data_IF_542592113233
#
_entry.id   IF_542592113233
#
_cell.length_a   1.000
_cell.length_b   1.000
_cell.length_c   1.000
_cell.angle_alpha   90.00
_cell.angle_beta   90.00
_cell.angle_gamma   90.00
#
_symmetry.space_group_name_H-M   'P 1'
#
loop_
_entity.id
_entity.type
_entity.pdbx_description
1 polymer ?
#
# COMPACT_ATOMS: atom_id res chain seq x y z
N UNK A 1 2.06 -21.73 -25.58
CA UNK A 1 2.00 -22.47 -24.00
C UNK A 1 3.17 -21.83 -23.06
N UNK A 2 4.06 -20.88 -23.72
CA UNK A 2 5.24 -20.28 -22.89
C UNK A 2 4.71 -19.25 -21.86
N UNK A 3 3.61 -18.05 -22.26
CA UNK A 3 3.00 -17.69 -21.44
C UNK A 3 2.30 -17.77 -20.17
N UNK A 4 1.57 -19.07 -20.64
CA UNK A 4 0.72 -19.88 -19.49
C UNK A 4 1.43 -19.87 -18.25
N UNK A 5 2.35 -21.18 -18.52
CA UNK A 5 3.59 -21.06 -17.84
C UNK A 5 4.39 -19.57 -16.83
N UNK A 6 4.59 -18.84 -17.22
CA UNK A 6 4.75 -17.59 -16.88
C UNK A 6 4.09 -16.71 -15.87
N UNK A 7 2.29 -16.76 -16.53
CA UNK A 7 1.96 -16.00 -15.42
C UNK A 7 1.52 -17.30 -13.92
N UNK A 8 1.34 -18.40 -14.64
CA UNK A 8 1.22 -19.51 -13.70
C UNK A 8 2.61 -19.45 -12.31
N UNK A 9 3.29 -18.97 -12.77
CA UNK A 9 4.92 -18.97 -11.84
C UNK A 9 4.51 -17.66 -11.33
N UNK A 10 4.59 -16.25 -11.50
CA UNK A 10 3.74 -14.67 -10.98
C UNK A 10 2.55 -15.09 -10.25
N UNK A 11 1.99 -15.54 -10.71
CA UNK A 11 0.69 -15.80 -9.51
C UNK A 11 0.62 -16.78 -8.76
N UNK A 12 1.35 -17.64 -8.86
CA UNK A 12 2.12 -18.56 -7.27
C UNK A 12 3.01 -17.51 -6.39
N UNK A 13 3.42 -16.54 -6.51
CA UNK A 13 4.33 -15.55 -6.01
C UNK A 13 3.32 -14.00 -5.95
N UNK A 14 2.05 -14.33 -6.06
CA UNK A 14 1.50 -12.92 -6.04
C UNK A 14 1.16 -12.76 -4.91
N UNK A 15 1.22 -13.04 -3.59
CA UNK A 15 1.19 -12.63 -1.65
C UNK A 15 2.67 -12.03 -2.27
N UNK A 16 3.91 -12.59 -2.79
CA UNK A 16 5.25 -11.90 -2.78
C UNK A 16 4.85 -10.11 -3.28
N UNK A 17 4.20 -10.37 -4.28
CA UNK A 17 4.45 -8.99 -5.38
C UNK A 17 3.57 -8.42 -4.71
N UNK A 18 2.13 -8.48 -3.85
CA UNK A 18 1.05 -7.92 -2.87
C UNK A 18 1.85 -7.25 -1.58
N UNK A 19 2.36 -7.99 -1.08
CA UNK A 19 3.19 -7.79 0.11
C UNK A 19 4.20 -6.70 -0.40
N UNK A 20 4.89 -6.40 -1.16
CA UNK A 20 5.83 -5.67 -1.70
C UNK A 20 5.03 -4.76 -2.24
N UNK A 21 4.18 -4.38 -3.18
CA UNK A 21 3.25 -3.26 -3.37
C UNK A 21 2.70 -2.30 -2.17
N UNK A 22 2.40 -3.47 -1.14
CA UNK A 22 1.81 -2.46 0.16
C UNK A 22 3.20 -1.95 0.84
N UNK A 23 3.59 -2.82 1.11
CA UNK A 23 5.10 -1.82 1.39
C UNK A 23 5.37 -0.68 0.83
N UNK A 24 5.54 -0.82 -0.75
CA UNK A 24 5.82 0.78 -1.50
C UNK A 24 4.80 1.67 -1.28
N UNK A 25 3.21 1.28 -1.04
CA UNK A 25 2.20 1.96 -1.35
C UNK A 25 2.72 2.76 -0.02
N UNK A 26 2.75 2.49 1.70
CA UNK A 26 2.76 2.01 2.86
C UNK A 26 4.04 4.02 2.55
N UNK A 27 4.94 3.53 1.74
CA UNK A 27 6.00 4.57 1.73
C UNK A 27 5.71 6.26 1.02
N UNK A 28 5.05 5.48 -0.41
CA UNK A 28 4.45 7.05 -1.15
C UNK A 28 2.98 7.86 -0.52
N UNK A 29 2.59 7.14 0.18
CA UNK A 29 1.70 7.26 1.26
C UNK A 29 2.36 8.42 2.25
N UNK A 30 3.32 8.07 2.99
CA UNK A 30 3.69 8.62 4.16
C UNK A 30 3.82 9.97 3.14
N UNK A 31 4.65 9.95 1.93
CA UNK A 31 5.13 11.19 1.26
C UNK A 31 4.27 12.16 0.69
N UNK A 32 2.83 11.90 0.48
CA UNK A 32 2.04 12.19 0.04
C UNK A 32 1.39 13.10 1.20
N UNK A 33 1.10 12.27 2.80
CA UNK A 33 0.72 12.53 3.95
C UNK A 33 1.61 13.40 4.32
N UNK A 34 3.10 13.74 4.26
CA UNK A 34 3.76 14.75 4.56
C UNK A 34 3.37 15.91 3.92
N UNK A 35 3.38 16.18 2.29
CA UNK A 35 3.12 16.76 1.67
C UNK A 35 1.88 17.66 2.04
N UNK A 36 0.69 16.86 2.56
CA UNK A 36 -0.55 17.49 2.50
C UNK A 36 -0.88 18.14 4.05
N UNK A 37 -0.09 17.33 4.83
CA UNK A 37 -0.04 17.90 6.65
C UNK A 37 0.69 18.47 7.07
N UNK A 38 1.96 18.30 6.72
CA UNK A 38 3.47 19.15 7.46
C UNK A 38 3.40 20.11 6.69
N UNK A 39 2.71 21.37 7.16
CA UNK A 39 3.68 22.51 6.12
C UNK A 39 4.95 22.63 6.48
N UNK A 40 6.16 22.65 5.04
CA UNK A 40 7.61 22.83 5.68
C UNK A 40 7.81 21.18 5.10
N UNK A 41 8.75 20.88 4.26
CA UNK A 41 9.75 20.14 3.76
C UNK A 41 10.65 20.10 5.35
N UNK A 42 10.27 19.49 6.07
CA UNK A 42 11.15 19.20 6.83
C UNK A 42 11.70 17.90 6.98
N UNK A 43 12.53 17.30 6.96
CA UNK A 43 13.02 15.87 6.36
C UNK A 43 12.93 15.09 8.06
N UNK A 44 11.13 15.01 8.43
CA UNK A 44 11.06 14.08 9.73
C UNK A 44 10.89 12.58 8.99
N UNK A 45 11.79 11.77 9.79
CA UNK A 45 12.31 10.74 10.09
C UNK A 45 10.51 9.79 10.17
N UNK A 46 10.39 8.96 9.73
CA UNK A 46 9.14 8.36 9.66
C UNK A 46 8.64 7.66 11.16
N UNK A 47 9.62 7.89 11.89
CA UNK A 47 9.19 7.35 13.72
C UNK A 47 8.52 8.80 13.90
N UNK A 48 9.07 9.83 13.85
CA UNK A 48 8.70 10.99 14.17
C UNK A 48 7.53 12.04 13.51
N UNK A 49 7.53 11.64 12.70
CA UNK A 49 6.43 11.66 11.58
C UNK A 49 4.92 10.86 12.34
N UNK A 50 5.02 9.85 12.58
CA UNK A 50 4.18 9.30 13.18
C UNK A 50 3.98 9.47 14.76
N UNK A 51 4.66 9.79 15.44
CA UNK A 51 4.71 9.82 16.89
C UNK A 51 3.90 11.29 16.84
N UNK A 52 4.58 12.82 15.84
CA UNK A 52 3.70 13.68 15.55
C UNK A 52 2.10 13.42 15.03
N UNK A 53 2.09 12.73 14.35
CA UNK A 53 0.50 12.92 14.26
C UNK A 53 0.03 12.02 15.60
N UNK A 54 0.45 10.90 16.21
CA UNK A 54 -0.05 10.72 17.54
C UNK A 54 -0.86 11.35 18.23
N UNK A 55 0.57 12.08 18.78
CA UNK A 55 0.15 12.70 20.03
C UNK A 55 -0.22 14.20 19.38
N UNK A 56 -0.98 14.45 18.54
CA UNK A 56 -1.41 15.74 17.66
C UNK A 56 -2.50 15.58 18.90
N UNK A 57 -3.23 16.83 19.12
CA UNK A 57 -4.50 16.42 20.47
C UNK A 57 -5.60 16.98 19.87
N UNK A 58 -5.54 16.48 18.00
CA UNK A 58 -6.65 16.70 16.97
C UNK A 58 -6.65 14.94 16.75
N UNK A 59 -8.00 14.67 16.78
CA UNK A 59 -8.20 13.28 16.44
C UNK A 59 -8.66 12.85 14.70
N UNK A 60 -8.51 14.36 14.48
CA UNK A 60 -8.68 14.00 13.20
C UNK A 60 -7.04 13.76 12.48
N UNK A 61 -6.43 13.90 12.53
CA UNK A 61 -4.41 13.98 12.58
C UNK A 61 -4.13 12.10 12.99
N UNK A 62 -5.22 11.48 14.03
CA UNK A 62 -5.14 10.44 14.49
C UNK A 62 -5.44 9.35 13.55
N UNK A 63 -7.10 9.89 13.12
CA UNK A 63 -7.46 9.42 12.28
C UNK A 63 -6.50 9.04 11.17
N UNK A 64 -6.32 9.97 10.27
CA UNK A 64 -5.70 10.10 9.41
C UNK A 64 -4.53 8.87 9.01
N UNK A 65 -3.56 9.56 10.50
CA UNK A 65 -2.26 8.05 10.60
C UNK A 65 -3.07 6.83 10.88
N UNK A 66 -4.05 6.44 11.43
CA UNK A 66 -4.66 4.72 11.07
C UNK A 66 -5.13 4.51 9.39
N UNK A 67 -5.83 5.33 8.97
CA UNK A 67 -5.96 5.08 7.60
C UNK A 67 -5.11 5.44 6.62
N UNK A 68 -4.05 5.98 6.90
CA UNK A 68 -2.64 5.88 5.78
C UNK A 68 -1.72 4.65 6.26
N UNK A 69 -1.80 4.09 7.44
CA UNK A 69 -0.81 3.31 7.63
C UNK A 69 -1.32 1.69 7.30
N UNK A 70 -2.49 1.67 7.75
CA UNK A 70 -3.14 0.51 8.32
C UNK A 70 -4.23 -0.06 6.92
N UNK A 71 -5.18 1.10 6.77
CA UNK A 71 -5.98 0.92 5.43
C UNK A 71 -5.55 1.16 4.16
N UNK A 72 -5.44 1.62 3.85
CA UNK A 72 -4.39 2.32 2.81
C UNK A 72 -3.43 0.82 2.30
N UNK A 73 -2.55 0.31 2.91
CA UNK A 73 -1.27 -0.44 2.59
C UNK A 73 -2.02 -2.00 2.61
N UNK A 74 -2.81 -2.24 3.41
CA UNK A 74 -4.06 -3.09 3.03
C UNK A 74 -5.00 -3.49 2.40
N UNK A 75 -5.74 -1.86 1.90
CA UNK A 75 -6.70 -1.91 0.65
C UNK A 75 -5.39 -2.03 -0.66
N UNK A 76 -4.14 -1.63 -1.18
CA UNK A 76 -3.18 -1.86 -1.89
C UNK A 76 -3.26 -3.35 -2.17
N UNK A 77 -2.83 -3.80 -1.11
CA UNK A 77 -2.69 -5.76 -1.20
C UNK A 77 -3.57 -6.61 -1.50
N UNK A 78 -4.94 -6.47 -0.70
CA UNK A 78 -5.92 -6.80 -1.75
C UNK A 78 -6.49 -6.45 -3.28
N UNK A 79 -5.80 -5.26 -3.12
CA UNK A 79 -6.50 -4.59 -4.75
C UNK A 79 -5.56 -5.67 -5.96
N UNK A 80 -4.42 -5.98 -5.25
CA UNK A 80 -3.48 -6.33 -6.26
C UNK A 80 -3.49 -7.90 -6.37
N UNK A 81 -4.06 -8.41 -5.36
CA UNK A 81 -4.48 -10.00 -5.26
C UNK A 81 -5.63 -10.04 -5.97
N UNK A 82 -6.38 -9.18 -5.69
CA UNK A 82 -7.94 -9.32 -6.56
C UNK A 82 -8.06 -9.30 -8.44
N UNK A 83 -7.25 -8.25 -8.41
CA UNK A 83 -6.47 -7.95 -9.87
C UNK A 83 -5.57 -9.59 -10.31
N UNK A 84 -4.81 -10.24 -9.69
CA UNK A 84 -4.30 -11.44 -9.98
C UNK A 84 -5.23 -12.77 -10.01
N UNK A 85 -6.55 -12.64 -9.13
CA UNK A 85 -7.23 -13.46 -9.24
C UNK A 85 -8.40 -13.33 -10.40
N UNK A 86 -9.02 -12.04 -11.00
CA UNK A 86 -9.45 -11.54 -12.24
C UNK A 86 -8.58 -11.67 -13.46
N UNK A 87 -7.49 -11.16 -13.62
CA UNK A 87 -6.57 -12.37 -14.71
C UNK A 87 -6.68 -13.41 -14.26
N UNK A 88 -6.54 -14.09 -13.85
CA UNK A 88 -6.59 -15.59 -13.76
C UNK A 88 -7.50 -15.95 -14.31
N UNK A 89 -8.82 -15.89 -13.91
CA UNK A 89 -10.29 -15.72 -14.09
C UNK A 89 -10.46 -15.83 -15.68
N UNK A 90 -10.16 -14.52 -15.69
CA UNK A 90 -10.07 -14.21 -17.79
C UNK A 90 -9.28 -15.63 -18.39
N UNK A 91 -8.22 -15.97 -18.26
CA UNK A 91 -7.60 -16.85 -18.86
C UNK A 91 -7.85 -17.95 -18.75
N UNK A 92 -8.74 -18.25 -17.83
CA UNK A 92 -9.14 -19.69 -17.83
C UNK A 92 -10.62 -20.02 -19.05
N UNK A 93 -11.09 -18.50 -18.80
CA UNK A 93 -12.20 -18.66 -20.15
C UNK A 93 -11.55 -18.11 -21.23
N UNK A 94 -10.76 -17.66 -21.65
CA UNK A 94 -10.35 -16.97 -22.85
C UNK A 94 -9.87 -18.39 -23.59
#
# INVERSE_FOLDING_TARGET
>A
MKSKVWFDVVYSIRHIIAFLCAILSFFIIKQVALLLYVKTYQPLDTLTFYKMLWYSNSIFLQMIFIFNVFIKPLFVYFLVIFLFYCLKKTDEYG
#
